data_IF_914407463789
#
_entry.id   IF_914407463789
#
_cell.length_a   1.000
_cell.length_b   1.000
_cell.length_c   1.000
_cell.angle_alpha   90.00
_cell.angle_beta   90.00
_cell.angle_gamma   90.00
#
_symmetry.space_group_name_H-M   'P 1'
#
loop_
_entity.id
_entity.type
_entity.pdbx_description
1 polymer ?
#
# COMPACT_ATOMS: atom_id res chain seq x y z
N UNK A 1 22.11 -7.70 13.09
CA UNK A 1 20.94 -7.01 13.07
C UNK A 1 19.82 -7.46 13.79
N UNK A 2 19.07 -7.13 14.56
CA UNK A 2 17.62 -7.69 14.58
C UNK A 2 16.70 -7.50 13.90
N UNK A 3 16.70 -6.74 12.90
CA UNK A 3 15.22 -6.97 12.12
C UNK A 3 16.17 -5.98 10.64
N UNK A 4 15.71 -6.45 9.68
CA UNK A 4 15.18 -6.25 8.04
C UNK A 4 14.74 -5.30 7.64
N UNK A 5 14.68 -3.84 7.01
CA UNK A 5 14.13 -3.20 5.98
C UNK A 5 14.61 -3.35 4.56
N UNK A 6 14.17 -4.19 3.84
CA UNK A 6 14.28 -4.41 2.63
C UNK A 6 13.60 -3.43 1.54
N UNK A 7 14.51 -3.11 0.00
CA UNK A 7 13.94 -2.46 -0.45
C UNK A 7 14.69 -3.03 -1.97
N UNK A 8 13.78 -3.75 -3.12
CA UNK A 8 14.32 -4.40 -3.60
C UNK A 8 13.63 -4.05 -5.02
N UNK A 9 14.04 -4.16 -6.48
CA UNK A 9 13.20 -4.15 -7.51
C UNK A 9 12.61 -5.01 -8.09
N UNK A 10 13.15 -6.55 -7.83
CA UNK A 10 12.31 -7.97 -8.15
C UNK A 10 11.44 -8.03 -6.70
N UNK A 11 10.00 -7.98 -7.74
CA UNK A 11 9.02 -8.43 -7.29
C UNK A 11 8.94 -9.83 -6.23
N UNK A 12 8.66 -10.24 -4.74
CA UNK A 12 8.54 -11.00 -4.04
C UNK A 12 9.98 -11.43 -3.62
N UNK A 13 11.36 -10.88 -3.69
CA UNK A 13 12.74 -10.40 -3.31
C UNK A 13 12.51 -10.37 -1.20
N UNK A 14 11.27 -9.55 -1.01
CA UNK A 14 11.46 -9.27 0.09
C UNK A 14 10.74 -10.40 0.98
N UNK A 15 9.76 -11.25 0.58
CA UNK A 15 9.62 -12.31 0.47
C UNK A 15 10.72 -13.88 0.94
N UNK A 16 11.52 -14.29 -0.46
CA UNK A 16 12.25 -14.61 -0.45
C UNK A 16 13.63 -14.71 0.52
N UNK A 17 13.53 -13.04 0.83
CA UNK A 17 14.65 -12.57 1.97
C UNK A 17 13.93 -13.26 3.35
N UNK A 18 12.58 -12.76 3.16
CA UNK A 18 11.92 -13.27 4.55
C UNK A 18 11.81 -15.17 4.93
N UNK A 19 11.69 -15.54 4.06
CA UNK A 19 12.01 -17.44 4.20
C UNK A 19 13.40 -18.18 4.46
N UNK A 20 14.51 -16.55 4.49
CA UNK A 20 15.83 -17.25 4.34
C UNK A 20 16.99 -16.60 5.42
N UNK A 21 15.87 -15.88 6.05
CA UNK A 21 16.84 -14.74 7.18
C UNK A 21 16.09 -14.97 8.43
N UNK A 22 17.43 -15.32 9.14
CA UNK A 22 16.93 -15.73 11.11
C UNK A 22 16.12 -14.76 11.46
N UNK A 23 16.04 -13.33 11.19
CA UNK A 23 15.76 -12.29 11.40
C UNK A 23 14.07 -11.49 11.03
N UNK A 24 13.01 -11.05 11.55
CA UNK A 24 12.25 -10.36 10.76
C UNK A 24 12.41 -9.70 9.44
N UNK A 25 11.87 -9.74 8.35
CA UNK A 25 12.08 -8.54 7.22
C UNK A 25 10.40 -7.64 6.88
N UNK A 26 11.05 -6.84 7.03
CA UNK A 26 10.15 -5.86 6.34
C UNK A 26 10.38 -5.39 4.89
N UNK A 27 8.91 -5.24 4.25
CA UNK A 27 9.45 -4.95 2.94
C UNK A 27 9.10 -3.50 2.96
N UNK A 28 9.79 -2.87 2.78
CA UNK A 28 9.96 -1.45 2.40
C UNK A 28 10.11 -0.89 0.44
N UNK A 29 9.27 -2.33 -0.05
CA UNK A 29 8.93 -2.01 -1.40
C UNK A 29 9.64 -3.17 -2.02
N UNK A 30 8.50 -3.94 -3.27
CA UNK A 30 9.49 -5.11 -3.67
C UNK A 30 8.85 -5.03 -5.02
N UNK A 31 9.52 -4.62 -5.85
CA UNK A 31 8.66 -4.41 -7.73
C UNK A 31 7.63 -3.72 -7.85
N UNK A 32 6.83 -4.41 -8.50
CA UNK A 32 5.59 -3.83 -8.75
C UNK A 32 4.24 -4.02 -7.64
N UNK A 33 4.75 -4.79 -6.86
CA UNK A 33 3.52 -5.93 -6.18
C UNK A 33 3.26 -5.20 -5.19
N UNK A 34 4.17 -4.72 -4.09
CA UNK A 34 3.81 -4.07 -2.59
C UNK A 34 4.38 -3.19 -1.98
N UNK A 35 3.87 -1.71 -1.36
CA UNK A 35 4.63 -1.45 -0.55
C UNK A 35 3.57 -0.92 0.61
N UNK A 36 3.57 -2.28 1.79
CA UNK A 36 2.94 -2.06 2.71
C UNK A 36 3.28 -1.10 4.16
N UNK A 37 4.41 -0.63 3.70
CA UNK A 37 4.90 0.68 4.81
C UNK A 37 4.00 1.84 4.65
N UNK A 38 4.31 2.11 3.40
CA UNK A 38 3.15 3.50 2.36
C UNK A 38 2.03 3.41 3.24
N UNK A 39 1.00 1.97 2.88
CA UNK A 39 0.10 1.84 2.87
C UNK A 39 -0.46 1.59 4.17
N UNK A 40 0.45 1.73 5.15
CA UNK A 40 0.03 2.00 6.81
C UNK A 40 -0.03 2.77 6.97
N UNK A 41 1.47 4.36 6.53
CA UNK A 41 1.22 5.76 7.14
C UNK A 41 -0.13 6.11 6.71
N UNK A 42 -0.69 6.49 5.12
CA UNK A 42 -1.58 6.27 4.50
C UNK A 42 -2.81 6.09 5.59
N UNK A 43 -3.12 5.33 6.14
CA UNK A 43 -4.03 4.55 6.89
C UNK A 43 -3.76 5.47 8.21
N UNK A 44 -2.75 5.27 8.73
CA UNK A 44 -2.15 6.43 10.08
C UNK A 44 -3.16 8.06 9.70
N UNK A 45 -2.73 8.36 8.49
CA UNK A 45 -3.24 9.96 7.90
C UNK A 45 -4.44 9.57 7.89
N UNK A 46 -5.35 9.57 7.38
CA UNK A 46 -6.85 9.17 7.33
C UNK A 46 -7.07 8.85 8.72
N UNK A 47 -7.36 8.02 9.81
CA UNK A 47 -7.45 7.85 10.65
C UNK A 47 -7.06 9.05 11.43
N UNK A 48 -5.81 9.92 11.53
CA UNK A 48 -5.82 11.17 11.89
C UNK A 48 -6.59 11.92 11.78
N UNK A 49 -6.34 12.27 10.90
CA UNK A 49 -6.69 13.26 10.20
C UNK A 49 -8.74 14.06 9.62
N UNK A 50 -9.08 12.40 9.54
CA UNK A 50 -10.53 12.27 9.31
C UNK A 50 -11.11 11.92 11.03
N UNK A 51 -10.18 10.82 11.95
CA UNK A 51 -10.43 10.38 12.96
C UNK A 51 -11.45 8.94 12.49
N UNK A 52 -11.76 8.09 11.55
CA UNK A 52 -11.98 7.51 11.04
C UNK A 52 -11.66 6.37 9.84
N UNK A 53 -12.08 5.37 9.70
CA UNK A 53 -11.98 4.43 7.94
C UNK A 53 -12.87 4.07 7.88
N UNK A 54 -13.60 3.86 8.32
CA UNK A 54 -15.44 3.02 8.09
C UNK A 54 -16.38 4.38 7.45
N UNK A 55 -17.06 4.26 6.47
CA UNK A 55 -17.87 5.46 5.79
C UNK A 55 -17.23 6.66 5.49
N UNK A 56 -15.74 6.84 4.73
CA UNK A 56 -15.40 7.45 3.77
C UNK A 56 -15.72 7.51 2.18
N UNK A 57 -15.53 8.50 1.79
CA UNK A 57 -15.35 8.73 0.39
C UNK A 57 -14.07 8.95 0.23
N UNK A 58 -13.01 8.32 -1.11
CA UNK A 58 -11.62 8.60 -0.88
C UNK A 58 -11.50 8.74 -2.72
N UNK A 59 -11.31 9.82 -2.93
CA UNK A 59 -10.99 9.88 -4.60
C UNK A 59 -9.69 9.47 -4.75
N UNK A 60 -9.16 9.23 -5.29
CA UNK A 60 -8.01 8.98 -6.02
C UNK A 60 -7.69 9.26 -7.82
N UNK A 61 -6.80 9.95 -7.50
CA UNK A 61 -6.42 10.82 -8.94
C UNK A 61 -4.76 10.74 -9.05
N UNK A 62 -5.00 10.62 -10.53
CA UNK A 62 -3.44 10.43 -11.07
C UNK A 62 -2.98 9.10 -12.45
N UNK A 63 -1.93 8.58 -11.90
CA UNK A 63 -1.98 7.18 -12.84
C UNK A 63 -2.36 6.24 -11.85
N UNK A 64 -3.53 5.40 -12.04
CA UNK A 64 -4.38 4.28 -11.35
C UNK A 64 -3.75 3.02 -11.89
N UNK A 65 -3.15 3.25 -13.28
CA UNK A 65 -2.76 2.08 -13.71
C UNK A 65 -1.36 1.28 -13.22
N UNK A 66 -0.60 2.01 -12.79
CA UNK A 66 0.76 2.01 -12.28
C UNK A 66 1.30 2.64 -10.75
N UNK A 67 0.00 2.55 -10.24
CA UNK A 67 -0.03 3.61 -9.27
C UNK A 67 -0.23 2.56 -8.14
N UNK A 68 1.10 1.79 -7.59
CA UNK A 68 1.14 0.65 -6.34
C UNK A 68 1.15 0.61 -5.51
N UNK A 69 1.07 2.23 -5.09
CA UNK A 69 0.54 2.48 -3.30
C UNK A 69 -0.99 2.89 -4.22
N UNK A 70 -1.49 3.05 -4.49
CA UNK A 70 -3.24 2.90 -4.81
C UNK A 70 -3.46 1.54 -4.67
N UNK A 71 -2.82 0.68 -5.46
CA UNK A 71 -3.49 -0.50 -5.21
C UNK A 71 -3.31 -1.38 -4.00
N UNK A 72 -2.46 -0.47 -3.55
CA UNK A 72 -2.22 -1.18 -1.51
C UNK A 72 -2.70 -0.87 -0.88
N UNK A 73 -3.51 0.44 -1.14
CA UNK A 73 -4.29 1.49 -0.15
C UNK A 73 -5.85 1.36 -0.51
N UNK A 74 -6.36 1.20 -1.57
CA UNK A 74 -7.59 0.37 -2.01
C UNK A 74 -7.83 -0.67 -1.39
N UNK A 75 -7.15 -1.94 -1.38
CA UNK A 75 -6.81 -3.57 -0.91
C UNK A 75 -6.69 -3.38 0.47
N UNK A 76 -6.38 -2.23 1.48
CA UNK A 76 -6.31 -1.74 2.59
C UNK A 76 -7.62 -1.46 3.13
N UNK A 77 -8.22 -0.47 2.39
CA UNK A 77 -9.44 0.45 2.90
C UNK A 77 -10.75 -0.47 2.50
N UNK A 78 -10.76 -1.85 1.24
CA UNK A 78 -11.53 -2.37 1.15
C UNK A 78 -12.00 -3.28 2.79
N UNK A 79 -11.25 -3.29 3.38
CA UNK A 79 -11.38 -4.34 5.02
C UNK A 79 -12.35 -3.43 5.93
N UNK A 80 -12.67 -1.91 5.68
CA UNK A 80 -13.50 -1.13 6.17
C UNK A 80 -15.13 -0.76 5.42
N UNK A 81 -15.68 -1.14 6.71
CA UNK A 81 -17.44 -0.78 5.95
C UNK A 81 -17.57 0.61 5.63
N UNK A 82 -18.30 0.74 4.47
CA UNK A 82 -19.31 2.01 3.87
C UNK A 82 -17.92 2.67 3.11
N UNK A 83 -16.64 2.22 2.90
CA UNK A 83 -15.63 3.11 1.82
C UNK A 83 -16.48 2.90 0.46
N UNK A 84 -16.17 4.27 0.04
CA UNK A 84 -16.55 4.33 -1.18
C UNK A 84 -15.48 4.86 -1.84
N UNK A 85 -14.73 4.15 -3.25
CA UNK A 85 -13.62 4.75 -4.00
C UNK A 85 -13.93 5.49 -5.01
N UNK A 86 -13.48 6.89 -5.49
CA UNK A 86 -13.75 7.25 -6.57
C UNK A 86 -12.16 7.14 -7.22
N UNK A 87 -12.37 6.84 -8.94
CA UNK A 87 -11.02 6.70 -9.90
C UNK A 87 -11.24 7.80 -10.33
N UNK A 88 -10.15 8.76 -11.05
CA UNK A 88 -10.09 9.97 -11.12
C UNK A 88 -8.58 9.93 -12.02
N UNK A 89 -8.93 9.08 -13.12
CA UNK A 89 -7.69 9.51 -14.33
C UNK A 89 -8.29 9.96 -15.86
N UNK A 90 -7.08 10.13 -16.12
CA UNK A 90 -6.91 10.02 -18.15
C UNK A 90 -7.77 8.49 -18.23
N UNK A 91 -8.19 8.64 -19.78
CA UNK A 91 -8.68 6.90 -20.21
C UNK A 91 -7.76 6.49 -20.28
N UNK A 92 -6.48 7.15 -20.42
CA UNK A 92 -5.15 5.89 -20.65
C UNK A 92 -4.72 5.74 -19.55
N UNK A 93 -4.77 6.29 -18.34
CA UNK A 93 -4.44 6.26 -17.01
C UNK A 93 -5.46 4.95 -15.99
N UNK A 94 -6.54 5.06 -16.35
CA UNK A 94 -7.40 4.54 -15.71
C UNK A 94 -7.64 3.14 -15.21
#
# INVERSE_FOLDING_TARGET
>A
ADIIAMRHFEEGAAYVAAMNASVPVINAGDGSHAHPTQTLTDLLTIKREIGRLDDITIGFCGDLRFGRTVHSLIKALSRHSGVKVVLIAPDQLR
#
